data_IF_196670545994
#
_entry.id   IF_196670545994
#
_cell.length_a   1.000
_cell.length_b   1.000
_cell.length_c   1.000
_cell.angle_alpha   90.00
_cell.angle_beta   90.00
_cell.angle_gamma   90.00
#
_symmetry.space_group_name_H-M   'P 1'
#
loop_
_entity.id
_entity.type
_entity.pdbx_description
1 polymer ?
#
# COMPACT_ATOMS: atom_id res chain seq x y z
N UNK A 1 -43.75 -68.25 -5.31
CA UNK A 1 -42.07 -68.56 -4.70
C UNK A 1 -42.06 -66.71 -4.46
N UNK A 2 -41.63 -66.42 -3.23
CA UNK A 2 -40.18 -65.97 -2.98
C UNK A 2 -39.42 -64.67 -3.51
N UNK A 3 -39.05 -63.74 -2.99
CA UNK A 3 -39.11 -62.95 -1.38
C UNK A 3 -39.27 -61.40 -1.59
N UNK A 4 -39.45 -61.54 -0.24
CA UNK A 4 -39.12 -59.58 0.27
C UNK A 4 -38.60 -58.85 0.05
N UNK A 5 -38.30 -57.64 -0.02
CA UNK A 5 -39.14 -56.73 0.57
C UNK A 5 -37.70 -55.08 1.21
N UNK A 6 -38.40 -53.81 1.60
CA UNK A 6 -37.72 -52.83 2.43
C UNK A 6 -38.28 -52.41 2.56
N UNK A 7 -39.22 -51.88 3.70
CA UNK A 7 -39.54 -50.78 3.75
C UNK A 7 -38.72 -49.75 4.55
N UNK A 8 -39.00 -48.13 3.98
CA UNK A 8 -38.45 -47.29 4.27
C UNK A 8 -38.91 -46.35 4.99
N UNK A 9 -39.23 -46.20 6.19
CA UNK A 9 -39.79 -44.99 6.63
C UNK A 9 -39.22 -43.90 7.56
N UNK A 10 -38.74 -42.78 6.49
CA UNK A 10 -38.78 -41.54 7.02
C UNK A 10 -39.08 -40.78 8.35
N UNK A 11 -38.94 -40.88 9.14
CA UNK A 11 -39.52 -40.15 10.44
C UNK A 11 -39.02 -38.93 10.44
N UNK A 12 -39.57 -37.96 10.10
CA UNK A 12 -39.61 -36.43 10.32
C UNK A 12 -39.62 -35.80 11.80
N UNK A 13 -38.80 -35.67 12.33
CA UNK A 13 -38.55 -35.29 13.74
C UNK A 13 -39.02 -33.76 13.82
N UNK A 14 -40.26 -33.55 13.65
CA UNK A 14 -40.86 -32.36 14.28
C UNK A 14 -40.55 -31.22 15.46
N UNK A 15 -39.35 -30.93 15.18
CA UNK A 15 -38.99 -29.98 16.56
C UNK A 15 -39.98 -28.71 16.48
N UNK A 16 -40.19 -28.53 18.02
CA UNK A 16 -41.53 -27.55 18.35
C UNK A 16 -40.65 -25.90 18.58
N UNK A 17 -40.50 -25.53 17.35
CA UNK A 17 -40.28 -23.72 17.46
C UNK A 17 -40.44 -23.41 18.84
N UNK A 18 -40.15 -23.08 20.12
CA UNK A 18 -40.38 -22.17 21.34
C UNK A 18 -40.76 -21.14 20.71
N UNK A 19 -42.12 -20.65 20.55
CA UNK A 19 -42.48 -19.32 20.54
C UNK A 19 -41.91 -18.40 21.70
N UNK A 20 -41.28 -17.45 20.64
CA UNK A 20 -40.48 -16.36 22.47
C UNK A 20 -41.57 -15.88 22.66
N UNK A 21 -41.68 -15.46 24.15
CA UNK A 21 -42.28 -14.80 25.19
C UNK A 21 -42.81 -13.50 24.10
N UNK A 22 -44.48 -13.13 23.72
CA UNK A 22 -44.90 -11.90 23.30
C UNK A 22 -44.47 -10.96 24.07
N UNK A 23 -43.29 -9.54 23.65
CA UNK A 23 -42.78 -8.43 24.15
C UNK A 23 -44.28 -8.01 24.47
N UNK A 24 -45.21 -7.07 25.11
CA UNK A 24 -45.68 -6.53 25.14
C UNK A 24 -45.40 -5.19 24.10
N UNK A 25 -46.67 -4.53 23.70
CA UNK A 25 -46.49 -3.31 22.69
C UNK A 25 -45.53 -1.74 23.54
N UNK A 26 -44.70 -1.80 23.18
CA UNK A 26 -44.48 -0.43 24.44
C UNK A 26 -45.39 0.87 24.02
N UNK A 27 -46.08 1.07 25.00
CA UNK A 27 -46.97 2.20 25.69
C UNK A 27 -46.60 3.35 26.10
N UNK A 28 -47.32 4.53 26.37
CA UNK A 28 -47.00 5.81 26.65
C UNK A 28 -48.20 6.10 27.70
N UNK A 29 -48.49 6.33 29.12
CA UNK A 29 -49.15 6.83 29.04
C UNK A 29 -48.95 7.97 29.98
N UNK A 30 -50.24 9.01 29.90
CA UNK A 30 -49.79 10.45 30.27
C UNK A 30 -50.87 10.57 31.60
N UNK A 31 -50.44 11.53 32.77
CA UNK A 31 -51.30 12.23 33.48
C UNK A 31 -52.83 13.15 33.28
N UNK A 32 -52.00 13.41 32.17
CA UNK A 32 -52.60 14.85 31.48
C UNK A 32 -52.31 15.03 30.27
N UNK A 33 -53.07 15.30 29.32
CA UNK A 33 -53.30 15.74 27.85
C UNK A 33 -53.24 17.03 27.55
N UNK A 34 -53.08 17.93 28.35
CA UNK A 34 -52.72 19.37 27.97
C UNK A 34 -52.02 19.88 29.60
N UNK A 35 -51.09 20.26 29.21
CA UNK A 35 -49.94 21.30 30.07
C UNK A 35 -49.27 22.65 29.19
N UNK A 36 -48.71 23.45 30.55
CA UNK A 36 -48.41 25.04 29.98
C UNK A 36 -47.17 24.90 30.22
N UNK A 37 -45.89 25.56 30.20
CA UNK A 37 -44.85 25.50 30.08
C UNK A 37 -44.19 25.60 31.07
N UNK A 38 -43.53 24.86 31.67
CA UNK A 38 -42.73 24.97 33.49
C UNK A 38 -43.42 24.11 34.22
N UNK A 39 -44.79 23.86 33.85
CA UNK A 39 -45.47 22.46 34.34
C UNK A 39 -44.60 21.13 34.50
N UNK A 40 -45.01 20.01 34.90
CA UNK A 40 -44.57 18.63 34.56
C UNK A 40 -45.85 17.72 34.92
N UNK A 41 -45.01 17.19 33.40
CA UNK A 41 -46.20 15.68 33.18
C UNK A 41 -45.39 14.19 33.47
N UNK A 42 -46.31 13.61 34.31
CA UNK A 42 -45.71 11.86 34.73
C UNK A 42 -45.83 11.29 33.45
N UNK A 43 -44.67 10.75 33.08
CA UNK A 43 -44.90 9.85 31.86
C UNK A 43 -44.70 8.36 32.35
N UNK A 44 -45.73 7.51 32.44
CA UNK A 44 -46.07 6.02 32.57
C UNK A 44 -45.19 5.28 31.00
N UNK A 45 -44.34 4.60 31.63
CA UNK A 45 -44.10 3.54 29.94
C UNK A 45 -43.59 2.28 30.47
N UNK A 46 -44.39 1.22 29.87
CA UNK A 46 -44.88 -0.16 30.01
C UNK A 46 -44.59 -0.67 28.40
N UNK A 47 -43.64 -1.79 28.56
CA UNK A 47 -43.44 -2.70 27.11
C UNK A 47 -42.32 -2.73 26.63
N UNK A 48 -41.72 -1.46 26.84
CA UNK A 48 -40.23 -1.08 26.47
C UNK A 48 -39.09 -1.85 26.84
N UNK A 49 -37.95 -2.38 25.86
CA UNK A 49 -36.94 -3.29 26.44
C UNK A 49 -36.34 -2.55 27.35
N UNK A 50 -35.30 -3.62 28.03
CA UNK A 50 -34.92 -3.75 28.89
C UNK A 50 -33.78 -2.37 28.91
N UNK A 51 -33.49 -1.41 29.34
CA UNK A 51 -32.56 -0.34 28.94
C UNK A 51 -32.49 1.31 29.52
N UNK A 52 -31.98 1.96 29.13
CA UNK A 52 -32.28 3.69 29.20
C UNK A 52 -33.08 3.92 28.10
N UNK A 53 -33.77 5.12 28.87
CA UNK A 53 -34.89 5.59 27.57
C UNK A 53 -34.77 6.99 28.49
N UNK A 54 -34.81 7.74 27.08
CA UNK A 54 -34.80 9.14 26.73
C UNK A 54 -36.23 9.96 26.51
N UNK A 55 -36.89 10.94 27.63
CA UNK A 55 -38.32 11.26 27.27
C UNK A 55 -38.31 12.77 27.24
N UNK A 56 -38.57 13.17 25.75
CA UNK A 56 -38.82 14.25 25.36
C UNK A 56 -39.64 14.76 25.36
N UNK A 57 -40.27 16.25 24.87
CA UNK A 57 -41.31 16.86 24.50
C UNK A 57 -40.91 17.67 23.33
N UNK A 58 -41.72 16.98 22.17
CA UNK A 58 -41.47 17.83 20.85
C UNK A 58 -43.01 18.35 19.73
N UNK A 59 -42.10 19.46 19.35
CA UNK A 59 -43.33 19.99 18.08
C UNK A 59 -43.06 18.90 17.06
N UNK A 60 -43.58 19.30 15.56
CA UNK A 60 -43.78 18.93 14.68
C UNK A 60 -43.87 17.63 14.55
N UNK A 61 -44.36 16.84 15.63
CA UNK A 61 -44.57 15.32 15.79
C UNK A 61 -43.73 14.95 15.65
N UNK A 62 -42.34 15.59 16.55
CA UNK A 62 -40.86 14.55 16.28
C UNK A 62 -40.75 14.08 15.08
N UNK A 63 -41.34 14.57 13.94
CA UNK A 63 -40.64 14.22 12.47
C UNK A 63 -39.07 14.72 12.17
N UNK A 64 -38.52 15.24 12.46
CA UNK A 64 -36.98 15.39 12.87
C UNK A 64 -36.36 15.04 14.06
N UNK A 65 -36.86 13.98 14.50
CA UNK A 65 -35.98 13.39 15.55
C UNK A 65 -35.71 14.69 16.58
N UNK A 66 -34.76 14.52 17.00
CA UNK A 66 -34.28 15.35 18.70
C UNK A 66 -34.39 17.16 18.21
N UNK A 67 -34.01 17.74 16.92
CA UNK A 67 -34.29 18.89 16.32
C UNK A 67 -35.41 19.45 16.59
N UNK A 68 -36.78 18.87 16.84
CA UNK A 68 -38.45 19.03 17.00
C UNK A 68 -38.47 18.81 18.50
N UNK A 69 -36.64 18.72 19.46
CA UNK A 69 -37.68 18.71 20.89
C UNK A 69 -36.82 19.67 21.86
N UNK A 70 -37.50 19.45 22.95
CA UNK A 70 -37.26 20.13 23.85
C UNK A 70 -36.29 20.11 24.84
N UNK A 71 -34.90 19.64 24.13
CA UNK A 71 -34.09 18.83 24.48
C UNK A 71 -33.52 18.74 25.83
N UNK A 72 -33.78 20.14 26.29
CA UNK A 72 -32.89 20.83 27.75
C UNK A 72 -33.70 20.61 28.93
N UNK A 73 -34.55 20.08 28.67
CA UNK A 73 -35.77 19.58 29.28
C UNK A 73 -36.16 17.84 29.54
N UNK A 74 -35.16 17.55 28.65
CA UNK A 74 -35.59 16.25 28.38
C UNK A 74 -35.40 15.23 30.27
N UNK A 75 -35.75 14.46 30.24
CA UNK A 75 -35.63 13.68 31.16
C UNK A 75 -35.83 12.19 30.66
N UNK A 76 -34.78 11.27 31.44
CA UNK A 76 -34.10 10.02 31.32
C UNK A 76 -34.54 9.06 32.28
N UNK A 77 -34.90 7.51 31.92
CA UNK A 77 -35.69 6.51 32.96
C UNK A 77 -34.71 5.57 32.62
N UNK A 78 -34.77 4.45 33.21
CA UNK A 78 -34.83 2.88 32.87
C UNK A 78 -35.84 2.11 32.93
N UNK A 79 -36.56 1.76 31.67
CA UNK A 79 -37.25 0.60 32.07
C UNK A 79 -36.52 -0.59 32.27
N UNK A 80 -37.08 -1.53 32.99
CA UNK A 80 -37.06 -2.71 33.43
C UNK A 80 -37.76 -3.90 32.43
N UNK A 81 -37.13 -4.85 32.53
CA UNK A 81 -38.04 -6.43 32.15
C UNK A 81 -39.16 -6.02 32.89
N UNK A 82 -40.72 -5.79 31.40
CA UNK A 82 -42.05 -6.34 31.97
C UNK A 82 -42.28 -5.63 33.12
N UNK A 83 -41.12 -4.53 33.76
CA UNK A 83 -41.97 -3.36 35.03
C UNK A 83 -42.45 -2.07 33.91
N UNK A 84 -43.72 -1.69 34.95
CA UNK A 84 -44.10 -0.23 34.58
C UNK A 84 -43.15 1.51 35.42
N UNK A 85 -42.50 2.07 34.36
CA UNK A 85 -42.14 3.11 34.88
C UNK A 85 -42.85 4.94 34.90
N UNK A 86 -42.01 4.85 35.58
CA UNK A 86 -42.79 6.97 35.33
C UNK A 86 -41.84 7.68 35.59
N UNK A 87 -41.48 8.46 34.89
CA UNK A 87 -40.84 9.65 35.27
C UNK A 87 -41.10 11.47 34.86
N UNK A 88 -40.66 12.07 35.86
CA UNK A 88 -41.93 13.50 35.47
C UNK A 88 -40.66 14.18 34.66
N UNK A 89 -41.80 15.14 33.71
CA UNK A 89 -40.71 15.25 33.06
C UNK A 89 -41.47 16.73 33.19
N UNK A 90 -40.41 18.10 32.71
CA UNK A 90 -40.66 19.09 32.83
C UNK A 90 -41.22 19.91 30.85
N UNK A 91 -42.36 20.12 31.36
CA UNK A 91 -42.64 20.80 29.64
C UNK A 91 -42.14 22.20 29.26
N UNK A 92 -41.21 22.01 28.99
CA UNK A 92 -40.96 23.64 27.73
C UNK A 92 -41.20 23.91 26.49
N UNK A 93 -41.13 24.69 25.89
CA UNK A 93 -41.77 24.79 24.95
C UNK A 93 -40.89 24.52 23.75
N UNK A 94 -40.93 23.74 22.94
CA UNK A 94 -40.52 23.14 22.06
C UNK A 94 -40.05 23.75 21.22
N UNK A 95 -38.94 23.86 20.06
CA UNK A 95 -38.16 24.50 18.95
C UNK A 95 -39.05 25.22 17.52
N UNK A 96 -39.94 24.28 17.38
CA UNK A 96 -40.51 24.44 15.96
C UNK A 96 -42.16 24.26 16.63
N UNK A 97 -43.71 25.02 16.43
CA UNK A 97 -44.90 24.76 16.85
C UNK A 97 -45.28 23.60 17.10
N UNK A 98 -46.75 23.08 17.33
CA UNK A 98 -47.25 21.75 17.50
C UNK A 98 -47.79 21.45 15.84
N UNK A 99 -48.61 20.55 15.77
CA UNK A 99 -48.59 19.40 16.94
C UNK A 99 -47.64 18.90 17.72
N UNK A 100 -48.09 18.25 18.67
CA UNK A 100 -46.89 18.16 19.94
C UNK A 100 -46.65 16.91 20.57
N UNK A 101 -46.06 16.21 20.45
CA UNK A 101 -45.67 14.91 20.98
C UNK A 101 -44.75 14.73 22.57
N UNK A 102 -45.24 13.67 23.42
CA UNK A 102 -44.10 13.27 24.39
C UNK A 102 -43.63 12.09 22.93
N UNK A 103 -42.20 12.23 22.80
CA UNK A 103 -41.08 11.00 22.65
C UNK A 103 -40.44 10.66 23.46
N UNK A 104 -40.38 9.18 22.92
CA UNK A 104 -39.94 8.14 24.35
C UNK A 104 -38.49 7.13 23.28
N UNK A 105 -37.19 7.49 23.59
CA UNK A 105 -36.69 6.48 22.71
C UNK A 105 -35.52 5.85 23.53
N UNK A 106 -35.06 4.46 22.94
CA UNK A 106 -34.11 4.40 23.92
C UNK A 106 -32.32 4.86 23.70
N UNK A 107 -32.01 4.96 24.38
CA UNK A 107 -30.67 5.77 24.19
C UNK A 107 -29.40 4.88 23.15
N UNK A 108 -29.40 3.84 22.73
CA UNK A 108 -29.24 2.80 22.31
C UNK A 108 -29.51 3.32 20.75
N UNK A 109 -30.73 4.06 20.66
CA UNK A 109 -31.16 4.27 19.07
C UNK A 109 -32.37 3.97 18.98
N UNK A 110 -32.85 3.76 17.80
CA UNK A 110 -34.07 3.20 17.78
C UNK A 110 -35.86 4.21 17.26
N UNK A 111 -36.58 3.89 16.41
CA UNK A 111 -37.24 4.91 16.33
C UNK A 111 -38.42 5.33 17.56
N UNK A 112 -38.41 6.70 17.63
CA UNK A 112 -39.70 6.74 18.80
C UNK A 112 -40.48 6.28 19.00
N UNK A 113 -40.87 5.93 19.92
CA UNK A 113 -42.55 6.59 20.47
C UNK A 113 -43.30 7.29 20.79
N UNK A 114 -44.02 7.87 20.13
CA UNK A 114 -44.79 9.26 20.55
C UNK A 114 -46.29 9.27 20.72
N UNK A 115 -46.62 10.25 21.88
CA UNK A 115 -48.02 10.56 22.44
C UNK A 115 -48.47 11.34 22.15
N UNK A 116 -49.89 12.18 21.95
CA UNK A 116 -49.98 13.19 21.48
C UNK A 116 -50.14 14.28 22.66
N UNK A 117 -49.62 15.39 23.08
CA UNK A 117 -49.62 16.29 23.99
C UNK A 117 -50.29 17.43 23.53
N UNK A 118 -50.86 18.48 24.36
CA UNK A 118 -51.20 19.85 23.65
C UNK A 118 -50.75 20.47 24.99
N UNK A 119 -49.76 21.52 24.43
CA UNK A 119 -49.27 22.60 25.05
C UNK A 119 -49.68 24.12 24.84
N UNK A 120 -49.82 24.81 25.63
CA UNK A 120 -50.82 26.19 25.81
C UNK A 120 -49.83 27.12 25.42
N UNK A 121 -49.55 28.12 25.08
CA UNK A 121 -48.88 28.85 24.40
C UNK A 121 -48.23 28.46 23.37
N UNK A 122 -47.87 27.73 22.25
CA UNK A 122 -46.89 27.30 21.65
C UNK A 122 -48.30 27.44 20.13
N UNK A 123 -47.72 28.24 18.96
CA UNK A 123 -48.82 28.31 18.18
C UNK A 123 -48.88 26.45 17.17
N UNK A 124 -50.06 26.42 16.73
CA UNK A 124 -50.44 25.02 16.33
C UNK A 124 -49.93 25.70 14.51
N UNK A 125 -48.85 24.94 13.77
CA UNK A 125 -48.19 24.85 12.73
C UNK A 125 -49.59 24.16 11.42
N UNK A 126 -50.08 24.67 10.40
CA UNK A 126 -50.88 24.10 10.06
C UNK A 126 -49.83 22.65 8.46
N UNK A 127 -50.17 21.55 8.33
CA UNK A 127 -49.50 20.60 7.75
C UNK A 127 -48.50 21.47 6.26
N UNK A 128 -49.02 21.96 5.71
CA UNK A 128 -48.22 22.90 4.56
C UNK A 128 -47.11 23.92 5.49
N UNK A 129 -47.22 24.14 6.45
CA UNK A 129 -45.95 25.37 7.32
C UNK A 129 -45.41 24.12 8.21
N UNK A 130 -45.51 22.97 8.08
CA UNK A 130 -44.60 22.14 9.00
C UNK A 130 -43.64 21.95 8.43
N UNK A 131 -41.99 21.93 9.25
CA UNK A 131 -41.12 21.39 8.63
C UNK A 131 -41.06 19.80 8.31
N UNK A 132 -40.69 19.29 7.57
CA UNK A 132 -40.53 18.21 6.74
C UNK A 132 -39.40 17.56 7.16
N UNK A 133 -39.11 16.01 7.37
CA UNK A 133 -37.84 15.60 7.18
C UNK A 133 -36.92 15.81 6.00
N UNK A 134 -36.96 16.21 4.75
CA UNK A 134 -36.53 17.12 4.12
C UNK A 134 -36.13 18.51 4.36
N UNK A 135 -36.89 19.12 5.20
CA UNK A 135 -36.49 20.36 5.61
C UNK A 135 -35.71 20.41 7.10
N UNK A 136 -34.98 19.37 7.39
CA UNK A 136 -34.07 18.53 8.86
C UNK A 136 -32.69 18.67 8.10
N UNK A 137 -32.82 19.51 7.09
CA UNK A 137 -31.14 19.49 6.36
C UNK A 137 -31.60 19.01 4.92
N UNK A 138 -31.27 19.95 4.24
CA UNK A 138 -31.34 19.37 2.51
C UNK A 138 -30.21 18.18 2.53
N UNK A 139 -30.36 17.76 1.52
CA UNK A 139 -29.50 16.71 0.81
C UNK A 139 -27.79 17.10 0.97
N UNK A 140 -26.69 16.49 2.20
CA UNK A 140 -25.55 16.65 1.91
C UNK A 140 -24.85 15.37 1.39
N UNK A 141 -24.89 15.73 0.05
CA UNK A 141 -24.06 15.27 -1.36
C UNK A 141 -23.14 15.79 -2.04
N UNK A 142 -21.76 14.94 -1.76
CA UNK A 142 -20.90 15.77 -3.03
C UNK A 142 -20.42 14.62 -3.30
N UNK A 143 -19.60 15.06 -4.76
CA UNK A 143 -18.72 14.15 -5.38
C UNK A 143 -17.34 14.69 -6.08
N UNK A 144 -16.49 14.01 -6.15
CA UNK A 144 -15.61 13.72 -6.49
C UNK A 144 -15.37 14.17 -8.40
N UNK A 145 -15.59 15.04 -8.95
CA UNK A 145 -15.89 15.00 -10.44
C UNK A 145 -14.19 14.60 -11.29
N UNK A 146 -13.19 15.12 -10.72
CA UNK A 146 -11.89 14.63 -11.09
C UNK A 146 -10.49 14.93 -9.99
N UNK A 147 -10.07 13.91 -10.01
CA UNK A 147 -9.47 13.80 -9.08
C UNK A 147 -7.51 13.27 -9.90
N UNK A 148 -6.38 14.33 -9.74
CA UNK A 148 -5.19 13.58 -9.82
C UNK A 148 -4.14 14.42 -9.23
N UNK A 149 -2.94 13.69 -9.61
CA UNK A 149 -1.93 14.08 -8.66
C UNK A 149 -1.27 14.84 -10.01
N UNK A 150 -0.28 15.77 -9.82
CA UNK A 150 0.42 16.90 -10.43
C UNK A 150 1.68 16.88 -9.79
N UNK A 151 2.95 16.81 -10.73
CA UNK A 151 4.08 16.51 -10.49
C UNK A 151 4.65 15.29 -10.41
N UNK A 152 6.16 15.15 -10.27
CA UNK A 152 6.82 14.14 -11.17
C UNK A 152 7.36 14.26 -12.46
N UNK A 153 8.41 15.50 -12.52
CA UNK A 153 9.03 15.65 -13.74
C UNK A 153 10.39 14.59 -13.88
N UNK A 154 11.08 14.14 -14.76
CA UNK A 154 12.37 13.98 -15.13
C UNK A 154 13.32 14.63 -13.87
N UNK A 155 13.23 15.71 -13.34
CA UNK A 155 14.05 16.16 -12.22
C UNK A 155 13.43 15.86 -11.10
N UNK A 156 12.35 15.77 -10.67
CA UNK A 156 11.71 15.29 -9.18
C UNK A 156 12.14 14.09 -8.91
N UNK A 157 12.85 14.18 -7.82
CA UNK A 157 13.23 12.80 -7.41
C UNK A 157 14.46 12.15 -8.09
N UNK A 158 15.11 12.79 -9.09
CA UNK A 158 16.15 12.75 -9.96
C UNK A 158 17.07 11.12 -9.13
N UNK A 159 17.81 11.38 -7.88
CA UNK A 159 18.62 10.67 -6.85
C UNK A 159 17.48 9.60 -6.09
N UNK A 160 16.43 9.64 -6.38
CA UNK A 160 15.66 9.27 -4.93
C UNK A 160 15.47 9.57 -3.70
N UNK A 161 15.55 11.09 -3.85
CA UNK A 161 15.15 11.62 -2.89
C UNK A 161 13.90 12.32 -2.99
N UNK A 162 13.46 13.14 -1.53
CA UNK A 162 12.50 13.48 -1.64
C UNK A 162 11.90 14.28 -2.60
N UNK A 163 10.28 13.98 -3.05
CA UNK A 163 9.61 14.27 -4.28
C UNK A 163 8.35 15.34 -4.27
N UNK A 164 7.90 16.64 -4.17
CA UNK A 164 6.93 17.66 -3.78
C UNK A 164 5.94 16.69 -5.32
N UNK A 165 5.01 16.98 -4.85
CA UNK A 165 3.66 16.70 -6.15
C UNK A 165 2.48 17.44 -5.12
N UNK A 166 1.32 17.43 -5.95
CA UNK A 166 0.39 18.42 -5.82
C UNK A 166 -0.53 17.15 -6.06
N UNK A 167 -1.78 17.16 -5.41
CA UNK A 167 -2.98 16.56 -5.71
C UNK A 167 -4.37 17.82 -5.78
N UNK A 168 -4.69 17.47 -7.21
CA UNK A 168 -5.51 18.19 -7.51
C UNK A 168 -7.15 17.56 -7.85
N UNK A 169 -8.06 18.02 -6.40
CA UNK A 169 -9.84 17.11 -6.72
C UNK A 169 -10.68 18.77 -6.96
N UNK A 170 -11.39 18.22 -7.89
CA UNK A 170 -12.51 18.78 -8.18
C UNK A 170 -13.88 18.17 -7.29
N UNK A 171 -13.97 19.16 -6.72
CA UNK A 171 -15.65 18.25 -5.69
C UNK A 171 -16.50 19.43 -5.95
N UNK A 172 -17.85 18.55 -6.29
CA UNK A 172 -19.01 19.56 -6.69
C UNK A 172 -20.00 18.85 -5.13
N UNK A 173 -20.67 20.18 -5.38
CA UNK A 173 -22.17 19.83 -4.46
C UNK A 173 -23.09 19.15 -5.22
N UNK A 174 -23.92 18.53 -4.56
CA UNK A 174 -25.13 17.28 -5.34
C UNK A 174 -25.91 17.56 -4.43
N UNK A 175 -25.74 18.16 -3.40
CA UNK A 175 -26.79 18.14 -2.29
C UNK A 175 -27.64 19.55 -2.23
N UNK A 176 -28.63 19.53 -1.57
CA UNK A 176 -29.37 20.74 -1.45
C UNK A 176 -29.25 21.91 -0.18
N UNK A 177 -28.16 21.21 0.40
CA UNK A 177 -27.87 22.42 1.53
C UNK A 177 -26.19 22.64 1.12
N UNK A 178 -26.03 24.35 1.39
CA UNK A 178 -24.59 24.65 1.64
C UNK A 178 -23.96 23.82 2.65
N UNK A 179 -22.83 23.35 1.89
CA UNK A 179 -21.70 22.24 2.97
C UNK A 179 -20.58 23.69 3.48
N UNK A 180 -19.93 23.85 4.71
CA UNK A 180 -19.53 24.62 5.31
C UNK A 180 -18.59 24.30 5.67
N UNK A 181 -17.25 23.74 5.58
CA UNK A 181 -15.64 23.46 6.26
C UNK A 181 -15.97 21.95 6.60
N UNK A 182 -16.13 20.93 5.98
CA UNK A 182 -16.21 19.76 5.97
C UNK A 182 -14.80 18.80 6.34
N UNK A 183 -15.03 18.16 7.57
CA UNK A 183 -13.59 17.76 7.45
C UNK A 183 -12.93 16.54 6.55
N UNK A 184 -12.00 17.25 5.90
CA UNK A 184 -11.27 16.28 4.82
C UNK A 184 -10.43 15.25 5.72
N UNK A 185 -10.03 14.21 5.69
CA UNK A 185 -8.62 13.87 6.32
C UNK A 185 -8.10 13.26 4.97
N UNK A 186 -7.14 13.21 4.42
CA UNK A 186 -6.09 12.87 3.28
C UNK A 186 -4.66 12.11 4.40
N UNK A 187 -4.72 10.67 3.33
CA UNK A 187 -3.41 9.84 3.76
C UNK A 187 -2.68 9.89 2.61
N UNK A 188 -1.50 9.36 2.91
CA UNK A 188 -0.70 8.69 1.97
C UNK A 188 0.48 7.58 2.71
N UNK A 189 1.06 6.83 1.29
CA UNK A 189 1.46 5.71 1.41
C UNK A 189 1.94 4.96 0.25
N UNK A 190 2.10 3.48 0.47
CA UNK A 190 1.88 2.25 -0.69
C UNK A 190 0.95 1.37 -0.12
N UNK A 191 0.11 0.92 -1.18
CA UNK A 191 -1.06 0.18 -0.85
C UNK A 191 -2.27 0.40 -1.11
N UNK A 192 -3.45 -0.01 -0.93
CA UNK A 192 -4.76 0.51 -0.83
C UNK A 192 -4.97 1.49 -0.06
N UNK A 193 -4.50 1.13 1.55
CA UNK A 193 -5.23 1.45 2.81
C UNK A 193 -3.95 2.37 3.53
N UNK A 194 -3.32 3.21 2.73
CA UNK A 194 -2.28 4.55 3.61
C UNK A 194 -2.63 5.01 4.67
N UNK A 195 -1.33 5.50 5.77
CA UNK A 195 -1.45 5.56 6.75
C UNK A 195 -1.04 6.85 7.31
N UNK A 196 -0.31 7.53 6.31
CA UNK A 196 0.14 8.62 6.68
C UNK A 196 -0.34 10.02 6.31
N UNK A 197 -0.65 10.24 7.41
CA UNK A 197 -1.58 12.05 7.27
C UNK A 197 -0.82 13.20 6.88
N UNK A 198 -1.84 13.51 5.86
CA UNK A 198 -1.17 14.97 4.96
C UNK A 198 -1.91 15.76 5.23
N UNK A 199 -1.45 17.19 5.94
CA UNK A 199 -2.60 18.53 6.18
C UNK A 199 -3.47 18.88 5.30
N UNK A 200 -5.04 18.73 5.49
CA UNK A 200 -5.46 19.31 4.62
C UNK A 200 -5.87 20.48 4.35
N UNK A 201 -6.21 21.49 3.81
CA UNK A 201 -6.55 22.34 3.47
C UNK A 201 -7.88 22.60 3.93
N UNK A 202 -8.35 23.73 4.67
CA UNK A 202 -9.96 23.80 4.38
C UNK A 202 -10.69 23.95 3.49
N UNK A 203 -11.70 23.13 3.42
CA UNK A 203 -12.66 23.11 1.99
C UNK A 203 -13.88 24.93 2.32
N UNK A 204 -13.72 25.39 3.19
CA UNK A 204 -14.60 26.53 3.31
C UNK A 204 -16.21 26.70 3.24
N UNK A 205 -16.81 27.37 2.23
CA UNK A 205 -18.34 26.73 2.02
C UNK A 205 -18.43 26.71 0.32
N UNK A 206 -19.28 25.41 0.27
CA UNK A 206 -19.66 25.05 -0.98
C UNK A 206 -21.21 25.11 -0.95
N UNK A 207 -21.61 26.02 -2.03
CA UNK A 207 -23.31 25.95 -2.04
C UNK A 207 -24.07 24.84 -2.94
N UNK A 208 -25.29 24.51 -3.03
CA UNK A 208 -25.77 23.38 -3.66
C UNK A 208 -25.40 23.96 -5.51
N UNK A 209 -24.79 22.61 -5.85
CA UNK A 209 -24.60 23.01 -7.41
C UNK A 209 -23.29 23.59 -7.54
N UNK A 210 -22.35 24.14 -6.56
CA UNK A 210 -21.21 24.22 -6.80
C UNK A 210 -20.45 23.50 -7.13
N UNK A 211 -19.46 24.20 -7.96
CA UNK A 211 -17.79 22.91 -8.00
C UNK A 211 -16.51 23.93 -7.75
N UNK A 212 -15.97 23.69 -7.47
CA UNK A 212 -14.60 23.88 -6.70
C UNK A 212 -13.16 23.01 -6.62
N UNK A 213 -12.23 23.68 -7.16
CA UNK A 213 -11.09 22.93 -7.61
C UNK A 213 -10.46 22.91 -6.76
N UNK A 214 -9.64 21.93 -5.72
CA UNK A 214 -8.48 22.15 -4.52
C UNK A 214 -7.45 21.51 -5.05
N UNK A 215 -5.98 22.60 -5.02
CA UNK A 215 -4.36 22.24 -5.06
C UNK A 215 -3.97 21.64 -3.78
N UNK A 216 -3.91 21.02 -3.57
CA UNK A 216 -2.83 20.39 -2.14
C UNK A 216 -1.85 19.68 -2.45
N UNK A 217 -0.42 20.64 -1.95
CA UNK A 217 1.01 19.89 -2.30
C UNK A 217 0.90 18.84 -0.76
N UNK A 218 1.99 18.26 -1.13
CA UNK A 218 2.26 16.88 -0.68
C UNK A 218 3.49 16.56 -0.73
N UNK A 219 4.98 16.31 0.06
CA UNK A 219 5.53 15.70 -0.02
C UNK A 219 5.89 14.10 -0.24
N UNK A 220 6.39 13.48 -1.11
CA UNK A 220 6.89 11.92 -1.04
C UNK A 220 8.35 12.17 -0.01
N UNK A 221 8.34 11.51 1.38
CA UNK A 221 9.72 11.07 1.91
C UNK A 221 10.38 10.57 0.84
N UNK A 222 11.77 10.51 1.16
CA UNK A 222 12.94 9.52 1.04
C UNK A 222 12.92 8.42 1.24
N UNK A 223 13.22 7.40 0.68
CA UNK A 223 13.71 7.42 -0.85
C UNK A 223 11.88 7.48 -1.41
N UNK A 224 11.80 8.52 -2.62
CA UNK A 224 11.14 8.26 -2.96
C UNK A 224 10.58 7.17 -4.65
N UNK A 225 10.91 6.07 -4.21
CA UNK A 225 10.40 5.05 -5.26
C UNK A 225 9.60 4.53 -4.98
N UNK A 226 9.07 3.85 -6.07
CA UNK A 226 8.10 3.03 -6.46
C UNK A 226 6.42 3.41 -6.49
N UNK A 227 5.08 3.08 -6.68
CA UNK A 227 3.92 3.50 -6.51
C UNK A 227 3.32 3.89 -5.09
N UNK A 228 2.51 5.09 -4.91
CA UNK A 228 1.98 5.93 -3.85
C UNK A 228 0.24 6.17 -4.39
N UNK A 229 -0.34 5.71 -3.14
CA UNK A 229 -1.74 6.07 -3.35
C UNK A 229 -1.88 7.08 -2.58
N UNK A 230 -2.76 8.19 -2.55
CA UNK A 230 -3.33 9.41 -2.10
C UNK A 230 -4.64 8.90 -1.61
N UNK A 231 -4.85 9.05 -0.48
CA UNK A 231 -6.49 8.43 -0.35
C UNK A 231 -7.15 9.96 0.19
N UNK A 232 -8.56 10.22 0.02
CA UNK A 232 -9.11 11.27 0.37
C UNK A 232 -10.11 10.74 1.34
N UNK A 233 -10.66 10.75 2.36
CA UNK A 233 -12.27 10.91 3.43
C UNK A 233 -13.02 12.03 3.64
N UNK A 234 -14.33 12.16 3.38
CA UNK A 234 -14.44 13.15 3.65
C UNK A 234 -15.87 13.25 4.27
N UNK A 235 -16.21 13.47 5.61
CA UNK A 235 -17.07 12.88 6.41
C UNK A 235 -18.11 14.14 6.80
N UNK A 236 -18.96 14.25 7.37
CA UNK A 236 -20.09 15.29 7.33
C UNK A 236 -21.39 15.26 6.73
N UNK A 237 -20.98 14.11 5.48
CA UNK A 237 -21.98 13.76 4.66
C UNK A 237 -23.04 13.34 5.31
N UNK A 238 -24.12 12.75 4.34
CA UNK A 238 -25.09 11.23 4.29
C UNK A 238 -24.20 10.44 3.84
N UNK A 239 -23.24 9.99 3.08
CA UNK A 239 -23.29 9.09 2.81
C UNK A 239 -21.60 9.60 2.49
N UNK A 240 -20.29 9.40 3.20
CA UNK A 240 -19.66 9.63 3.50
C UNK A 240 -18.71 9.47 2.07
N UNK A 241 -17.85 9.93 1.47
CA UNK A 241 -17.00 9.82 0.10
C UNK A 241 -15.97 9.75 0.27
N UNK A 242 -14.73 8.70 -0.60
CA UNK A 242 -13.77 8.41 -0.06
C UNK A 242 -13.25 8.30 -1.66
N UNK A 243 -11.80 9.01 -2.07
CA UNK A 243 -11.31 8.79 -3.21
C UNK A 243 -9.87 8.65 -3.26
N UNK A 244 -9.49 8.28 -3.99
CA UNK A 244 -8.27 7.63 -4.37
C UNK A 244 -6.95 7.95 -5.57
N UNK A 245 -6.40 8.47 -6.03
CA UNK A 245 -5.08 8.86 -6.62
C UNK A 245 -3.52 8.54 -6.34
N UNK A 246 -3.08 7.98 -7.77
CA UNK A 246 -1.67 7.33 -7.65
C UNK A 246 -1.31 8.01 -8.19
N UNK A 247 0.62 8.27 -7.61
CA UNK A 247 1.62 8.36 -8.18
C UNK A 247 2.59 7.66 -8.39
N UNK A 248 3.86 7.79 -9.09
CA UNK A 248 5.00 6.75 -9.14
C UNK A 248 6.14 7.59 -9.38
N UNK A 249 7.42 7.44 -8.57
CA UNK A 249 8.30 7.76 -8.85
C UNK A 249 9.06 6.42 -9.14
N UNK A 250 10.20 7.12 -10.03
CA UNK A 250 11.27 6.15 -10.34
C UNK A 250 12.82 7.05 -10.52
N UNK A 251 13.56 6.62 -10.05
CA UNK A 251 15.12 7.51 -10.07
C UNK A 251 16.37 6.97 -10.90
N UNK A 252 15.47 7.87 -12.09
CA UNK A 252 16.05 7.73 -13.45
C UNK A 252 17.19 7.94 -13.59
N UNK A 253 17.98 9.14 -12.30
CA UNK A 253 19.59 8.95 -12.41
C UNK A 253 19.99 7.62 -12.40
N UNK A 254 20.06 6.74 -11.73
CA UNK A 254 20.51 5.19 -12.21
C UNK A 254 20.16 4.59 -13.25
N UNK A 255 19.30 4.57 -14.08
CA UNK A 255 19.59 4.28 -15.26
C UNK A 255 20.31 4.87 -16.34
N UNK A 256 20.34 6.51 -16.26
CA UNK A 256 20.42 7.47 -17.14
C UNK A 256 22.23 7.59 -16.79
N UNK A 257 22.97 7.79 -15.83
CA UNK A 257 23.98 7.15 -15.32
C UNK A 257 24.57 5.89 -15.95
N UNK A 258 24.33 5.04 -15.25
CA UNK A 258 24.11 3.81 -16.47
C UNK A 258 24.62 3.48 -17.16
N UNK A 259 23.26 4.25 -18.33
CA UNK A 259 23.66 4.02 -20.02
C UNK A 259 24.78 5.39 -20.22
N UNK A 260 25.05 6.60 -19.33
CA UNK A 260 26.24 7.26 -19.25
C UNK A 260 27.62 6.79 -19.34
N UNK A 261 27.92 5.66 -18.09
CA UNK A 261 28.84 5.11 -17.91
C UNK A 261 29.13 3.68 -18.26
N UNK A 262 28.34 3.68 -18.99
CA UNK A 262 28.39 2.23 -19.91
C UNK A 262 29.22 2.39 -21.14
N UNK A 263 28.94 3.44 -22.18
CA UNK A 263 29.76 4.23 -23.28
C UNK A 263 31.42 4.64 -22.66
N UNK A 264 31.34 5.07 -21.56
CA UNK A 264 32.06 5.71 -20.84
C UNK A 264 33.99 4.81 -20.89
N UNK A 265 33.78 4.05 -20.35
CA UNK A 265 35.10 2.58 -20.63
C UNK A 265 34.96 2.53 -22.13
N UNK A 266 34.36 2.48 -23.43
CA UNK A 266 34.19 2.92 -24.69
C UNK A 266 34.89 4.16 -25.19
N UNK A 267 34.18 4.95 -24.62
CA UNK A 267 34.93 6.51 -25.03
C UNK A 267 36.54 6.81 -24.10
N UNK A 268 36.63 6.26 -23.32
CA UNK A 268 37.59 6.68 -22.15
C UNK A 268 38.39 5.56 -22.16
N UNK A 269 38.12 4.14 -22.93
CA UNK A 269 39.25 3.78 -24.14
C UNK A 269 39.30 5.16 -24.52
N UNK A 270 40.20 6.52 -24.39
CA UNK A 270 40.93 7.14 -24.98
C UNK A 270 41.54 5.94 -25.97
N UNK A 271 41.20 6.19 -27.16
CA UNK A 271 42.20 5.79 -28.01
C UNK A 271 43.68 5.48 -27.48
N UNK A 272 44.11 4.13 -27.00
CA UNK A 272 45.38 4.07 -26.65
C UNK A 272 46.15 4.63 -27.88
N UNK A 273 46.80 5.50 -27.31
CA UNK A 273 47.49 6.57 -28.37
C UNK A 273 48.01 5.61 -29.47
N UNK A 274 47.43 5.14 -30.64
CA UNK A 274 47.56 3.86 -31.33
C UNK A 274 49.08 3.55 -31.02
N UNK A 275 49.79 3.04 -30.54
CA UNK A 275 50.54 2.84 -30.04
C UNK A 275 51.68 3.29 -31.58
N UNK A 276 52.27 4.45 -31.49
CA UNK A 276 53.06 5.02 -32.33
C UNK A 276 53.59 3.87 -33.62
N UNK A 277 52.96 3.41 -34.14
CA UNK A 277 53.76 2.00 -34.34
C UNK A 277 55.03 1.85 -33.89
N UNK A 278 54.63 0.90 -32.39
CA UNK A 278 55.71 1.31 -31.77
C UNK A 278 56.91 0.76 -32.18
N UNK A 279 58.07 1.37 -32.62
CA UNK A 279 59.01 1.07 -34.22
C UNK A 279 59.30 -0.23 -34.45
N UNK A 280 57.99 -1.32 -34.80
CA UNK A 280 57.83 -2.25 -34.85
C UNK A 280 58.84 -3.02 -34.20
N UNK A 281 58.08 -3.39 -32.79
CA UNK A 281 59.41 -4.30 -31.95
C UNK A 281 58.72 -5.45 -33.09
N UNK A 282 59.55 -5.85 -34.27
CA UNK A 282 60.74 -6.73 -34.45
C UNK A 282 61.22 -6.76 -32.68
N UNK A 283 60.42 -7.62 -31.63
CA UNK A 283 60.82 -7.88 -31.04
C UNK A 283 62.03 -8.41 -30.70
N UNK A 284 63.16 -8.22 -30.57
CA UNK A 284 64.55 -9.47 -30.78
C UNK A 284 64.01 -10.79 -31.16
N UNK A 285 64.53 -10.59 -32.33
CA UNK A 285 64.64 -12.50 -32.80
C UNK A 285 64.26 -13.44 -31.29
N UNK A 286 62.68 -13.67 -30.68
CA UNK A 286 62.87 -14.58 -29.28
C UNK A 286 63.32 -15.89 -29.50
N UNK A 287 64.55 -16.34 -29.24
CA UNK A 287 65.24 -17.33 -29.29
C UNK A 287 64.14 -18.24 -28.91
N UNK A 288 64.35 -19.46 -29.29
CA UNK A 288 63.65 -20.81 -28.74
C UNK A 288 63.75 -20.68 -27.52
N UNK A 289 64.64 -20.82 -26.48
CA UNK A 289 65.26 -20.48 -25.14
C UNK A 289 63.84 -19.75 -24.78
N UNK A 290 63.89 -18.46 -25.02
CA UNK A 290 63.15 -17.01 -24.70
C UNK A 290 61.73 -17.54 -24.88
N UNK A 291 60.90 -18.20 -26.25
CA UNK A 291 59.87 -18.78 -26.31
C UNK A 291 59.37 -19.77 -25.13
N UNK A 292 60.14 -21.00 -24.49
CA UNK A 292 60.20 -21.87 -23.51
C UNK A 292 59.74 -21.32 -22.70
N UNK A 293 60.90 -20.18 -21.97
CA UNK A 293 60.78 -20.12 -20.65
C UNK A 293 59.71 -18.68 -20.39
N UNK A 294 58.91 -18.21 -21.42
CA UNK A 294 57.63 -17.52 -21.72
C UNK A 294 56.14 -19.00 -21.49
N UNK A 295 56.42 -19.75 -22.09
CA UNK A 295 55.59 -20.73 -22.41
C UNK A 295 55.55 -21.60 -20.48
N UNK A 296 56.76 -22.02 -19.98
CA UNK A 296 56.56 -22.29 -18.58
C UNK A 296 56.42 -21.57 -17.84
N UNK A 297 56.65 -20.79 -17.82
CA UNK A 297 55.95 -19.33 -16.73
C UNK A 297 54.51 -18.68 -17.04
N UNK A 298 53.77 -19.21 -18.07
CA UNK A 298 52.44 -18.97 -18.45
C UNK A 298 51.75 -20.49 -17.63
N UNK A 299 52.25 -21.69 -18.20
CA UNK A 299 51.58 -23.01 -17.78
C UNK A 299 51.48 -23.16 -16.35
N UNK A 300 53.03 -22.36 -15.91
CA UNK A 300 52.89 -22.69 -14.49
C UNK A 300 52.04 -22.24 -13.61
N UNK A 301 51.77 -20.88 -14.10
CA UNK A 301 50.64 -19.86 -13.48
C UNK A 301 49.22 -20.68 -13.51
N UNK A 302 48.91 -20.41 -14.94
CA UNK A 302 47.49 -20.98 -15.45
C UNK A 302 47.27 -22.81 -14.75
N UNK A 303 48.23 -23.35 -14.17
CA UNK A 303 48.34 -24.94 -13.11
C UNK A 303 48.01 -24.62 -10.96
N UNK A 304 48.39 -22.94 -11.11
CA UNK A 304 48.88 -22.61 -9.31
C UNK A 304 50.04 -23.15 -9.07
N UNK A 305 51.12 -23.91 -9.72
CA UNK A 305 52.17 -24.21 -9.29
C UNK A 305 53.74 -22.88 -8.57
N UNK A 306 53.55 -22.99 -7.52
CA UNK A 306 54.74 -22.37 -6.96
C UNK A 306 56.08 -22.68 -7.48
N UNK A 307 56.92 -22.12 -7.43
CA UNK A 307 58.79 -21.89 -7.63
C UNK A 307 59.02 -23.06 -7.32
N UNK A 308 59.22 -22.90 -5.76
CA UNK A 308 59.61 -24.54 -5.22
C UNK A 308 59.08 -25.26 -5.55
N UNK A 309 57.47 -25.61 -5.55
CA UNK A 309 57.15 -26.91 -5.89
C UNK A 309 57.65 -27.17 -7.58
N UNK A 310 57.88 -26.75 -8.18
CA UNK A 310 58.47 -27.08 -9.67
C UNK A 310 59.93 -27.57 -9.43
N UNK A 311 60.78 -26.71 -8.95
CA UNK A 311 61.72 -26.79 -9.18
C UNK A 311 62.21 -28.26 -7.98
N UNK A 312 61.36 -28.67 -6.84
CA UNK A 312 61.74 -29.96 -6.23
C UNK A 312 60.89 -31.02 -7.21
N UNK A 313 60.03 -31.05 -8.13
CA UNK A 313 59.27 -31.70 -9.00
C UNK A 313 60.67 -31.93 -10.20
N UNK A 314 61.11 -31.19 -10.45
CA UNK A 314 62.17 -31.05 -11.88
C UNK A 314 63.18 -31.90 -11.10
N UNK A 315 63.80 -31.93 -10.01
CA UNK A 315 64.91 -32.79 -9.07
C UNK A 315 64.55 -33.67 -9.16
N UNK A 316 63.58 -34.31 -8.67
CA UNK A 316 63.00 -35.75 -8.65
C UNK A 316 63.03 -36.52 -10.07
N UNK A 317 62.37 -35.25 -11.08
CA UNK A 317 62.58 -36.27 -12.66
C UNK A 317 63.66 -35.95 -13.36
N UNK A 318 64.51 -35.52 -13.03
CA UNK A 318 66.17 -35.41 -13.45
C UNK A 318 67.22 -35.87 -13.09
N UNK A 319 66.87 -35.66 -11.81
CA UNK A 319 68.41 -36.37 -10.85
C UNK A 319 69.38 -34.84 -10.63
N UNK A 320 68.76 -33.82 -11.17
CA UNK A 320 69.89 -32.62 -11.16
C UNK A 320 69.14 -31.79 -10.27
N UNK A 321 69.45 -31.12 -9.36
CA UNK A 321 68.94 -30.30 -7.92
C UNK A 321 68.67 -28.73 -8.77
N UNK A 322 67.45 -28.81 -8.62
CA UNK A 322 67.13 -27.40 -8.87
C UNK A 322 66.45 -26.97 -7.34
N UNK A 323 66.76 -25.83 -7.73
CA UNK A 323 65.87 -24.15 -6.66
C UNK A 323 64.99 -23.79 -7.30
N UNK A 324 64.10 -22.52 -6.44
CA UNK A 324 63.37 -21.79 -7.19
C UNK A 324 64.16 -20.59 -8.00
N UNK A 325 65.20 -19.96 -7.51
CA UNK A 325 65.93 -19.41 -8.35
C UNK A 325 66.78 -19.77 -9.54
N UNK A 326 66.77 -20.95 -9.88
CA UNK A 326 67.03 -21.94 -11.21
C UNK A 326 66.03 -21.09 -12.25
N UNK A 327 64.91 -21.24 -11.50
CA UNK A 327 64.00 -21.36 -12.93
C UNK A 327 64.09 -20.07 -13.28
N UNK A 328 63.78 -19.60 -14.58
CA UNK A 328 63.94 -18.06 -15.12
C UNK A 328 62.54 -17.62 -14.48
N UNK A 329 63.02 -16.60 -14.20
CA UNK A 329 61.55 -15.19 -14.26
C UNK A 329 60.88 -14.89 -15.63
N UNK A 330 59.89 -14.20 -15.58
CA UNK A 330 59.04 -14.27 -16.14
C UNK A 330 59.43 -13.82 -17.52
N UNK A 331 60.79 -13.13 -17.64
CA UNK A 331 61.13 -12.35 -18.89
C UNK A 331 62.42 -12.63 -19.43
N UNK A 332 63.27 -13.59 -19.18
CA UNK A 332 64.50 -13.92 -19.38
C UNK A 332 64.79 -15.35 -20.18
N UNK A 333 66.10 -15.19 -21.08
CA UNK A 333 66.94 -16.31 -21.43
C UNK A 333 66.65 -16.88 -21.12
N UNK A 334 66.56 -17.97 -20.18
CA UNK A 334 66.95 -19.12 -19.96
C UNK A 334 67.05 -20.39 -20.91
N UNK A 335 68.57 -21.41 -20.88
CA UNK A 335 68.68 -22.13 -21.54
C UNK A 335 68.17 -23.62 -21.03
N UNK A 336 66.87 -24.17 -21.34
CA UNK A 336 66.30 -25.35 -20.81
C UNK A 336 67.01 -26.12 -21.66
N UNK A 337 67.66 -27.30 -21.46
CA UNK A 337 68.34 -28.28 -21.93
C UNK A 337 66.60 -29.36 -22.27
N UNK A 338 66.89 -30.46 -23.05
CA UNK A 338 66.14 -31.61 -23.40
C UNK A 338 65.42 -32.16 -22.39
N UNK A 339 66.16 -32.76 -21.76
CA UNK A 339 65.70 -33.63 -20.45
C UNK A 339 64.95 -32.23 -19.21
N UNK A 340 65.31 -31.25 -19.34
CA UNK A 340 64.14 -30.28 -18.04
C UNK A 340 62.75 -29.79 -19.30
N UNK A 341 63.25 -30.13 -20.65
CA UNK A 341 61.80 -29.75 -21.25
C UNK A 341 60.93 -30.91 -20.96
N UNK A 342 61.23 -32.06 -21.27
CA UNK A 342 60.48 -32.94 -21.24
C UNK A 342 60.27 -33.28 -19.92
N UNK A 343 60.85 -32.88 -18.70
CA UNK A 343 60.37 -33.27 -17.14
C UNK A 343 59.20 -31.69 -17.03
N UNK A 344 59.56 -30.81 -17.65
CA UNK A 344 58.71 -29.76 -17.80
C UNK A 344 56.91 -30.25 -18.24
N UNK A 345 57.31 -30.42 -19.44
CA UNK A 345 56.11 -30.91 -20.02
C UNK A 345 55.50 -32.17 -19.14
N UNK A 346 56.20 -33.15 -18.70
CA UNK A 346 55.47 -34.36 -18.12
C UNK A 346 54.97 -33.24 -16.69
N UNK A 347 55.39 -32.61 -16.42
CA UNK A 347 54.92 -31.89 -14.70
C UNK A 347 53.80 -31.21 -15.17
N UNK A 348 53.71 -29.98 -16.26
CA UNK A 348 52.52 -29.37 -16.97
C UNK A 348 51.46 -30.47 -17.70
N UNK A 349 51.80 -31.20 -17.81
CA UNK A 349 50.72 -32.45 -18.34
C UNK A 349 50.24 -31.90 -19.71
N UNK A 350 51.15 -31.29 -20.51
CA UNK A 350 51.20 -30.72 -21.93
C UNK A 350 52.26 -31.15 -22.98
N UNK A 351 51.63 -31.22 -24.27
CA UNK A 351 53.13 -31.65 -24.85
C UNK A 351 54.06 -31.09 -25.24
N UNK A 352 55.30 -31.31 -25.89
CA UNK A 352 56.45 -31.01 -25.23
C UNK A 352 56.46 -29.87 -26.80
N UNK A 353 56.02 -29.57 -27.40
CA UNK A 353 55.64 -28.93 -28.73
C UNK A 353 55.13 -27.83 -27.96
N UNK A 354 54.27 -27.66 -27.64
CA UNK A 354 53.30 -26.58 -26.56
C UNK A 354 54.18 -25.50 -25.67
N UNK A 355 55.69 -26.40 -25.42
CA UNK A 355 56.46 -25.39 -24.88
C UNK A 355 57.30 -24.75 -25.56
N UNK A 356 57.68 -24.81 -26.99
CA UNK A 356 58.37 -24.87 -27.89
C UNK A 356 58.04 -23.67 -28.78
N UNK A 357 56.71 -23.48 -29.23
CA UNK A 357 55.86 -22.95 -30.13
C UNK A 357 55.37 -21.25 -29.12
N UNK A 358 55.00 -20.63 -29.47
CA UNK A 358 54.64 -19.31 -28.47
C UNK A 358 53.01 -19.39 -28.46
N UNK A 359 52.56 -19.31 -27.59
CA UNK A 359 50.98 -19.42 -27.16
C UNK A 359 50.17 -18.36 -27.86
N UNK A 360 49.23 -18.27 -29.03
CA UNK A 360 48.31 -17.39 -29.25
C UNK A 360 47.06 -17.05 -28.20
N UNK A 361 47.05 -15.63 -28.69
CA UNK A 361 46.11 -15.29 -27.56
C UNK A 361 44.59 -15.99 -27.55
N UNK A 362 44.23 -15.70 -26.02
CA UNK A 362 42.78 -17.53 -26.25
C UNK A 362 41.78 -16.76 -26.90
N UNK A 363 41.40 -17.20 -28.07
CA UNK A 363 40.26 -16.86 -28.47
C UNK A 363 39.31 -18.08 -27.42
N UNK A 364 38.11 -17.43 -26.57
CA UNK A 364 37.00 -18.54 -25.70
C UNK A 364 36.25 -19.18 -27.01
N UNK A 365 36.29 -20.74 -26.89
CA UNK A 365 35.06 -21.78 -27.36
C UNK A 365 35.52 -23.19 -26.93
N UNK A 366 34.64 -23.98 -26.39
CA UNK A 366 34.30 -25.00 -26.81
C UNK A 366 34.15 -24.99 -27.58
N UNK A 367 33.89 -26.54 -27.70
CA UNK A 367 33.09 -27.81 -28.83
C UNK A 367 34.26 -28.44 -30.24
N UNK A 368 34.32 -29.44 -30.40
CA UNK A 368 33.71 -30.65 -30.51
C UNK A 368 34.98 -31.85 -30.49
N UNK A 369 34.33 -32.99 -29.54
CA UNK A 369 34.72 -34.62 -29.98
C UNK A 369 34.07 -34.05 -31.58
N UNK A 370 34.90 -35.16 -32.30
CA UNK A 370 34.20 -36.30 -33.16
C UNK A 370 35.62 -37.23 -33.33
N UNK A 371 35.26 -38.52 -32.98
CA UNK A 371 35.94 -39.86 -33.49
C UNK A 371 36.01 -40.24 -34.80
N UNK A 372 37.19 -41.07 -34.95
CA UNK A 372 37.44 -41.48 -36.55
C UNK A 372 36.71 -42.68 -37.30
N UNK A 373 36.62 -42.59 -38.62
CA UNK A 373 37.36 -43.81 -39.30
C UNK A 373 37.90 -43.74 -40.46
N UNK A 374 38.84 -44.57 -41.03
CA UNK A 374 38.72 -44.78 -43.25
C UNK A 374 40.18 -44.72 -43.72
N UNK A 375 40.96 -45.22 -43.88
CA UNK A 375 41.57 -46.08 -44.70
C UNK A 375 41.55 -45.10 -46.34
N UNK A 376 43.04 -45.37 -46.70
CA UNK A 376 43.43 -44.76 -48.33
C UNK A 376 44.83 -45.40 -48.08
#
# INVERSE_FOLDING_TARGET
MRFLGLAAAAALAFTPLLASPAHADPAIALDRTTVEPGQTVTVRLSGFAPGNLLVELCGNEARRGTADCAVASSASTYAGEGRTTAVMLNAAKPPVGCPCVIAVRPVTGGAPRTVPIKVSGVPTLAASQRPTAADAGGTRRLSATSVSVRGGGFMDGWLGGGAGRTLRVTLRNEGTTALTDLPLSLTLGRGPDPADLITAPALGSLNPGQERTYDIPFSLAAPAFGRYTVRGEIGGLDEPIAFSAHTAGYPWAFPLLGALLVPLPLLTRRRSPRPAPGPLETGRPRTMNENVAANIAWWSRTRGLAPGALAEALTARTGRPYTAADLPPAASACPFDADTLEALSSILGIPLPALLFPVGPPDGGADSLVEPPVSG
#
